data_IF_188359680081
#
_entry.id   IF_188359680081
#
_cell.length_a   1.000
_cell.length_b   1.000
_cell.length_c   1.000
_cell.angle_alpha   90.00
_cell.angle_beta   90.00
_cell.angle_gamma   90.00
#
_symmetry.space_group_name_H-M   'P 1'
#
loop_
_entity.id
_entity.type
_entity.pdbx_description
1 polymer ?
#
# COMPACT_ATOMS: atom_id res chain seq x y z
N UNK A 1 0.98 17.96 2.95
CA UNK A 1 1.95 18.14 1.77
C UNK A 1 1.46 16.98 1.55
N UNK A 2 0.54 16.38 -0.12
CA UNK A 2 -0.26 15.53 -0.16
C UNK A 2 0.48 15.44 -2.02
N UNK A 3 1.40 14.74 -1.90
CA UNK A 3 2.19 14.51 -3.05
C UNK A 3 1.13 13.84 -3.77
N UNK A 4 0.38 14.16 -4.65
CA UNK A 4 -0.55 13.59 -5.65
C UNK A 4 0.16 13.09 -6.76
N UNK A 5 1.45 12.60 -6.78
CA UNK A 5 2.37 12.26 -7.81
C UNK A 5 1.49 11.49 -8.85
N UNK A 6 0.61 11.39 -9.98
CA UNK A 6 0.02 10.73 -10.89
C UNK A 6 0.55 9.21 -10.76
N UNK A 7 0.84 8.50 -9.95
CA UNK A 7 0.99 6.92 -10.45
C UNK A 7 2.09 6.06 -8.87
N UNK A 8 2.26 7.77 -8.18
CA UNK A 8 2.71 6.86 -6.88
C UNK A 8 1.67 6.32 -6.00
N UNK A 9 2.58 5.90 -4.47
CA UNK A 9 0.97 4.98 -3.88
C UNK A 9 0.68 6.46 -2.29
N UNK A 10 -0.76 6.27 -1.94
CA UNK A 10 -1.18 7.06 -1.37
C UNK A 10 -0.30 7.99 -0.14
N UNK A 11 0.81 7.72 0.87
CA UNK A 11 1.09 7.61 1.94
C UNK A 11 2.57 7.00 2.12
N UNK A 12 3.69 7.49 2.59
CA UNK A 12 4.22 6.54 3.36
C UNK A 12 4.58 7.04 4.75
N UNK A 13 4.44 5.69 5.39
CA UNK A 13 4.78 5.74 7.26
C UNK A 13 5.83 5.18 7.37
N UNK A 14 6.75 6.09 8.01
CA UNK A 14 8.15 5.76 8.79
C UNK A 14 7.51 5.74 10.31
N UNK A 15 7.76 4.26 10.74
CA UNK A 15 8.30 3.89 11.95
C UNK A 15 9.48 3.52 12.67
N UNK A 16 9.93 3.88 13.31
CA UNK A 16 11.17 3.00 13.90
C UNK A 16 12.36 3.62 12.37
N UNK A 17 12.45 2.63 12.41
CA UNK A 17 13.69 2.15 11.46
C UNK A 17 12.63 1.48 10.12
N UNK A 18 11.65 1.34 10.01
CA UNK A 18 10.78 0.61 9.17
C UNK A 18 10.12 1.71 8.11
N UNK A 19 10.01 1.47 6.46
CA UNK A 19 9.56 2.19 5.28
C UNK A 19 8.69 1.79 5.34
N UNK A 20 6.79 2.04 5.36
CA UNK A 20 5.78 1.04 4.89
C UNK A 20 4.83 2.04 4.14
N UNK A 21 4.77 1.43 3.14
CA UNK A 21 4.08 2.15 2.04
C UNK A 21 2.54 1.93 1.97
N UNK A 22 1.35 3.09 1.76
CA UNK A 22 0.20 2.37 2.33
C UNK A 22 -0.25 3.32 0.94
N UNK A 23 -1.08 2.09 0.09
CA UNK A 23 -2.28 2.71 -1.32
C UNK A 23 -4.03 1.99 -0.53
N UNK A 24 -4.77 3.05 -0.84
CA UNK A 24 -6.10 2.88 -0.57
C UNK A 24 -6.75 3.09 -1.36
N UNK A 25 -6.98 1.64 -2.37
CA UNK A 25 -8.17 2.00 -3.78
C UNK A 25 -8.69 0.71 -4.05
N UNK A 26 -9.74 0.85 -4.81
CA UNK A 26 -10.72 0.17 -5.67
C UNK A 26 -9.78 -0.03 -7.26
N UNK A 27 -8.90 -0.95 -7.71
CA UNK A 27 -8.29 -0.95 -8.70
C UNK A 27 -7.76 -2.24 -9.04
N UNK A 28 -7.57 -2.79 -10.29
CA UNK A 28 -6.63 -3.55 -10.68
C UNK A 28 -5.44 -3.59 -10.06
N UNK A 29 -4.97 -5.11 -9.78
CA UNK A 29 -3.73 -5.70 -8.59
C UNK A 29 -2.64 -5.28 -8.86
N UNK A 30 -2.66 -5.02 -10.07
CA UNK A 30 -1.08 -4.31 -10.78
C UNK A 30 -1.15 -3.10 -10.78
N UNK A 31 -1.91 -2.78 -10.82
CA UNK A 31 -1.54 -0.94 -10.92
C UNK A 31 -1.14 -0.77 -9.35
N UNK A 32 -2.19 -1.03 -7.92
CA UNK A 32 -1.93 -1.12 -7.19
C UNK A 32 -0.60 -1.31 -6.72
N UNK A 33 -0.34 -2.84 -6.91
CA UNK A 33 1.32 -2.97 -6.37
C UNK A 33 2.32 -2.01 -7.19
N UNK A 34 1.81 -1.92 -8.30
CA UNK A 34 3.07 -0.68 -9.00
C UNK A 34 2.82 0.28 -8.87
N UNK A 35 1.80 1.10 -8.22
CA UNK A 35 1.73 2.19 -7.31
C UNK A 35 2.72 2.39 -5.96
N UNK A 36 2.85 0.98 -5.54
CA UNK A 36 3.61 0.66 -4.10
C UNK A 36 5.46 0.65 -4.85
N UNK A 37 5.55 0.00 -5.56
CA UNK A 37 6.65 -0.09 -6.73
C UNK A 37 7.30 0.89 -6.62
N UNK A 38 6.72 1.77 -7.33
CA UNK A 38 6.74 3.20 -8.02
C UNK A 38 7.51 3.98 -6.88
N UNK A 39 6.62 4.11 -5.81
CA UNK A 39 6.77 4.98 -4.46
C UNK A 39 8.39 4.51 -3.86
N UNK A 40 8.49 3.14 -3.81
CA UNK A 40 9.27 2.40 -3.00
C UNK A 40 10.62 2.53 -3.80
N UNK A 41 10.74 2.69 -5.35
CA UNK A 41 11.91 3.69 -6.41
C UNK A 41 12.10 4.60 -5.49
N UNK A 42 11.09 5.64 -5.64
CA UNK A 42 11.55 6.72 -4.97
C UNK A 42 12.04 7.46 -4.03
N UNK A 43 11.55 6.70 -2.44
CA UNK A 43 12.11 6.36 -1.61
C UNK A 43 13.03 5.41 -0.94
N UNK A 44 14.05 4.73 -2.02
CA UNK A 44 14.86 3.92 -1.92
C UNK A 44 14.57 2.83 -1.23
N UNK A 45 13.84 1.83 -1.39
CA UNK A 45 13.26 0.83 -0.89
C UNK A 45 11.84 1.27 0.46
N UNK A 46 11.70 -0.21 0.90
CA UNK A 46 10.52 -0.21 1.64
C UNK A 46 10.78 -1.23 2.44
N UNK A 47 10.35 -1.73 3.48
CA UNK A 47 9.90 -3.19 4.51
C UNK A 47 8.72 -3.47 3.99
N UNK A 48 7.06 -2.64 3.99
CA UNK A 48 6.13 -3.61 4.05
C UNK A 48 5.26 -2.57 3.14
N UNK A 49 4.77 -3.21 2.53
CA UNK A 49 3.13 -2.62 0.94
C UNK A 49 2.11 -2.78 1.98
N UNK A 50 0.90 -2.44 2.57
CA UNK A 50 -0.45 -1.99 2.94
C UNK A 50 -1.13 -2.00 1.57
N UNK A 51 -2.26 -2.31 1.26
CA UNK A 51 -2.64 -2.37 0.17
C UNK A 51 -4.14 -2.36 0.67
N UNK A 52 -4.81 -1.02 1.16
CA UNK A 52 -6.51 -0.63 1.91
C UNK A 52 -7.50 -1.25 0.68
N UNK A 53 -8.18 -1.76 0.86
CA UNK A 53 -9.15 -2.17 -0.15
C UNK A 53 -10.80 -2.96 0.36
N UNK A 54 -12.38 -2.51 -0.15
CA UNK A 54 -13.39 -3.13 0.14
C UNK A 54 -13.33 -4.62 -0.53
N UNK A 55 -13.09 -4.39 -1.87
CA UNK A 55 -13.18 -5.96 -2.25
C UNK A 55 -12.81 -7.04 -2.20
N UNK A 56 -12.41 -7.03 -0.92
CA UNK A 56 -11.59 -8.27 -0.23
C UNK A 56 -12.16 -8.51 1.03
N UNK A 57 -12.76 -9.43 1.54
CA UNK A 57 -13.17 -10.27 2.70
C UNK A 57 -11.99 -10.50 3.11
N UNK A 58 -10.89 -10.99 3.24
CA UNK A 58 -9.52 -12.17 4.05
C UNK A 58 -8.35 -10.78 3.55
N UNK A 59 -7.72 -11.15 4.65
CA UNK A 59 -5.67 -10.50 4.87
C UNK A 59 -5.16 -11.40 4.10
N UNK A 60 -4.44 -10.89 2.26
CA UNK A 60 -3.70 -11.67 1.43
C UNK A 60 -2.29 -11.14 1.94
N UNK A 61 -1.61 -12.25 1.09
CA UNK A 61 -0.30 -11.78 1.41
C UNK A 61 0.15 -11.73 -0.80
N UNK A 62 1.17 -10.95 -0.93
CA UNK A 62 1.13 -10.33 -2.54
C UNK A 62 2.64 -10.52 -2.39
N UNK A 63 3.79 -11.07 -3.09
CA UNK A 63 4.90 -10.82 -2.91
C UNK A 63 5.95 -10.28 -2.12
N UNK A 64 5.62 -11.25 -0.83
CA UNK A 64 6.35 -11.97 0.04
C UNK A 64 6.20 -10.17 1.06
N UNK A 65 6.45 -8.92 0.64
CA UNK A 65 6.18 -7.74 1.42
C UNK A 65 5.26 -6.83 1.19
N UNK A 66 4.07 -7.41 0.19
CA UNK A 66 2.90 -6.66 0.45
C UNK A 66 1.60 -7.18 1.10
N UNK A 67 0.99 -6.30 2.43
CA UNK A 67 -0.21 -6.68 2.26
C UNK A 67 -1.13 -6.23 2.09
N UNK A 68 -2.71 -7.22 1.56
CA UNK A 68 -3.90 -6.55 1.26
C UNK A 68 -4.87 -6.41 2.15
N UNK A 69 -4.89 -5.34 3.24
CA UNK A 69 -6.30 -5.70 3.87
C UNK A 69 -7.67 -5.18 3.63
N UNK A 70 -8.71 -5.85 4.02
CA UNK A 70 -9.76 -5.69 3.42
C UNK A 70 -9.92 -3.97 4.44
N UNK A 71 -11.12 -3.53 4.11
CA UNK A 71 -11.27 -1.62 4.48
C UNK A 71 -11.94 -1.73 5.42
N UNK A 72 -13.15 -2.90 5.48
CA UNK A 72 -13.52 -2.97 6.94
C UNK A 72 -12.47 -3.03 8.35
N UNK A 73 -11.77 -4.41 8.09
CA UNK A 73 -11.28 -4.83 8.95
C UNK A 73 -9.87 -3.38 9.31
N UNK A 74 -9.57 -3.25 8.37
CA UNK A 74 -8.76 -1.55 8.82
C UNK A 74 -9.40 -0.77 9.49
N UNK A 75 -10.67 -0.56 9.25
CA UNK A 75 -11.53 0.43 9.99
C UNK A 75 -12.12 0.29 11.35
N UNK A 76 -12.16 -1.29 11.60
CA UNK A 76 -12.13 -2.30 12.98
C UNK A 76 -13.83 -1.95 13.52
N UNK A 77 -14.67 -1.93 11.99
CA UNK A 77 -15.71 -1.31 11.81
C UNK A 77 -16.77 -2.00 11.92
#
# INVERSE_FOLDING_TARGET
MYDSSSGGADFVLKADNKKIIFEIGFGDKNEVIKQIKTTAKNINGFDYGIIISGGSSDIEMIEDKIIKVPLKLFLAI
#
